data_IF_414861789259
#
_entry.id   IF_414861789259
#
_cell.length_a   1.000
_cell.length_b   1.000
_cell.length_c   1.000
_cell.angle_alpha   90.00
_cell.angle_beta   90.00
_cell.angle_gamma   90.00
#
_symmetry.space_group_name_H-M   'P 1'
#
loop_
_entity.id
_entity.type
_entity.pdbx_description
1 polymer ?
#
# COMPACT_ATOMS: atom_id res chain seq x y z
N UNK A 1 13.79 -19.11 -17.36
CA UNK A 1 14.39 -18.33 -15.91
C UNK A 1 12.88 -17.27 -16.40
N UNK A 2 12.75 -16.76 -14.64
CA UNK A 2 11.31 -16.25 -14.97
C UNK A 2 11.57 -15.04 -13.65
N UNK A 3 10.94 -14.06 -13.66
CA UNK A 3 10.81 -13.03 -12.39
C UNK A 3 9.35 -12.59 -12.27
N UNK A 4 8.90 -13.32 -11.08
CA UNK A 4 7.52 -12.36 -10.71
C UNK A 4 8.25 -10.79 -9.84
N UNK A 5 6.73 -10.05 -10.33
CA UNK A 5 6.84 -8.76 -10.11
C UNK A 5 5.34 -8.77 -8.79
N UNK A 6 4.86 -8.16 -7.63
CA UNK A 6 3.82 -7.76 -7.32
C UNK A 6 3.68 -6.99 -6.58
N UNK A 7 2.71 -6.53 -5.64
CA UNK A 7 2.44 -5.23 -4.75
C UNK A 7 1.82 -5.05 -4.02
N UNK A 8 2.04 -4.65 -2.75
CA UNK A 8 1.41 -4.65 -1.66
C UNK A 8 0.93 -3.53 -1.08
N UNK A 9 -0.22 -2.92 -0.70
CA UNK A 9 -0.58 -1.95 0.00
C UNK A 9 -1.38 -0.71 -1.01
N UNK A 10 -1.17 -0.77 -2.41
CA UNK A 10 -2.02 0.39 -3.63
C UNK A 10 -3.09 0.09 -3.28
N UNK A 11 -4.24 -0.54 -2.72
CA UNK A 11 -5.55 -0.20 -2.15
C UNK A 11 -5.75 -0.07 -0.43
N UNK A 12 -4.62 0.19 -0.08
CA UNK A 12 -4.76 0.26 1.18
C UNK A 12 -4.77 1.78 1.65
N UNK A 13 -6.00 2.07 2.54
CA UNK A 13 -6.12 3.65 2.92
C UNK A 13 -4.83 4.49 3.29
N UNK A 14 -3.69 3.43 3.99
CA UNK A 14 -2.89 4.22 4.97
C UNK A 14 -1.58 3.41 4.54
N UNK A 15 -0.40 3.91 4.40
CA UNK A 15 0.92 4.04 4.42
C UNK A 15 1.72 4.01 3.33
N UNK A 16 2.53 3.19 3.28
CA UNK A 16 3.50 3.42 1.84
C UNK A 16 3.02 1.70 1.14
N UNK A 17 3.46 1.72 -0.03
CA UNK A 17 3.44 0.82 -1.11
C UNK A 17 4.66 0.22 -1.44
N UNK A 18 4.68 -1.12 -1.27
CA UNK A 18 5.53 -2.28 -1.07
C UNK A 18 5.70 -2.62 -2.91
N UNK A 19 6.62 -3.07 -3.30
CA UNK A 19 6.67 -3.68 -5.04
C UNK A 19 7.97 -4.57 -4.29
N UNK A 20 7.46 -5.76 -4.68
CA UNK A 20 8.37 -7.10 -4.44
C UNK A 20 8.89 -7.78 -5.96
N UNK A 21 9.61 -8.34 -6.13
CA UNK A 21 10.76 -8.98 -7.25
C UNK A 21 10.96 -10.32 -6.62
N UNK A 22 10.50 -11.39 -7.24
CA UNK A 22 11.21 -12.72 -7.28
C UNK A 22 11.86 -13.56 -8.23
N UNK A 23 13.02 -13.72 -8.39
CA UNK A 23 13.66 -14.37 -9.23
C UNK A 23 13.66 -15.94 -8.89
N UNK A 24 12.86 -16.69 -9.64
CA UNK A 24 12.31 -17.69 -9.22
C UNK A 24 13.16 -18.77 -9.25
N UNK A 25 14.29 -18.92 -10.08
CA UNK A 25 15.66 -19.60 -10.40
C UNK A 25 16.84 -19.55 -8.83
N UNK A 26 16.78 -18.67 -8.31
CA UNK A 26 17.12 -18.46 -7.13
C UNK A 26 16.58 -18.48 -6.10
N UNK A 27 15.47 -18.24 -5.75
CA UNK A 27 14.49 -17.73 -4.58
C UNK A 27 15.04 -16.63 -3.95
N UNK A 28 15.50 -15.62 -4.90
CA UNK A 28 16.12 -14.22 -4.38
C UNK A 28 15.22 -12.89 -4.63
N UNK A 29 14.89 -12.65 -3.02
CA UNK A 29 13.88 -11.58 -3.22
C UNK A 29 13.96 -10.42 -3.04
N UNK A 30 13.91 -8.98 -3.91
CA UNK A 30 14.08 -7.82 -3.61
C UNK A 30 12.75 -6.71 -3.49
N UNK A 31 13.00 -5.92 -2.90
CA UNK A 31 11.84 -5.05 -2.51
C UNK A 31 12.39 -3.34 -3.15
N UNK A 32 10.92 -2.58 -3.19
CA UNK A 32 11.11 -1.38 -3.59
C UNK A 32 10.17 -1.17 -2.93
N UNK A 33 9.73 0.57 -2.80
CA UNK A 33 9.13 1.05 -1.94
C UNK A 33 8.85 2.42 -2.61
N UNK A 34 7.30 2.62 -2.76
CA UNK A 34 6.48 4.05 -3.24
C UNK A 34 6.21 4.60 -1.72
N UNK A 35 6.87 5.84 -1.40
CA UNK A 35 6.40 6.48 -0.38
C UNK A 35 4.61 6.69 -0.36
N UNK A 36 4.38 6.93 1.07
CA UNK A 36 2.79 7.22 1.07
C UNK A 36 2.60 8.68 0.35
N UNK A 37 3.96 9.96 0.19
CA UNK A 37 3.77 10.86 -0.52
C UNK A 37 3.61 11.55 -1.79
N UNK A 38 3.41 10.04 -2.17
CA UNK A 38 3.87 10.36 -3.96
C UNK A 38 1.43 9.84 -4.25
N UNK A 39 0.87 9.70 -3.24
CA UNK A 39 -0.58 9.36 -3.06
C UNK A 39 -1.13 10.54 -2.57
N UNK A 40 -0.41 11.73 -2.03
CA UNK A 40 -1.32 13.22 -1.85
C UNK A 40 -1.78 13.77 -3.61
N UNK A 41 -3.09 14.44 -3.46
CA UNK A 41 -3.86 15.22 -4.44
C UNK A 41 -3.33 15.11 -5.55
N UNK A 42 -2.17 16.04 -5.66
CA UNK A 42 -1.31 16.63 -6.70
C UNK A 42 -0.72 15.58 -7.39
N UNK A 43 -0.28 14.87 -6.54
CA UNK A 43 1.11 13.46 -7.32
C UNK A 43 -0.11 12.53 -8.24
N UNK A 44 -1.14 12.56 -7.32
CA UNK A 44 -1.95 11.31 -7.69
C UNK A 44 -3.18 12.02 -9.14
N UNK A 45 -3.09 13.19 -9.22
CA UNK A 45 -3.49 14.09 -10.47
C UNK A 45 -2.46 14.10 -11.69
N UNK A 46 -1.15 13.90 -11.12
CA UNK A 46 -0.35 14.07 -12.03
C UNK A 46 0.22 12.42 -12.37
N UNK A 47 -0.23 10.98 -12.08
CA UNK A 47 -0.04 10.44 -11.89
C UNK A 47 1.55 9.73 -11.36
N UNK A 48 2.18 10.35 -10.42
CA UNK A 48 3.15 10.28 -9.97
C UNK A 48 3.58 9.15 -9.19
N UNK A 49 2.92 8.65 -8.42
CA UNK A 49 2.64 6.84 -8.17
C UNK A 49 3.56 5.81 -9.36
N UNK A 50 2.42 5.87 -10.62
CA UNK A 50 2.63 5.01 -11.83
C UNK A 50 3.65 5.33 -12.49
N UNK A 51 4.15 6.81 -12.61
CA UNK A 51 5.58 7.48 -13.29
C UNK A 51 6.97 6.61 -12.09
N UNK A 52 6.90 6.85 -11.35
CA UNK A 52 7.80 6.58 -9.96
C UNK A 52 7.71 4.73 -9.96
N UNK A 53 6.84 4.07 -10.30
CA UNK A 53 6.51 2.64 -10.37
C UNK A 53 7.05 2.09 -11.59
N UNK A 54 7.25 2.69 -12.75
CA UNK A 54 8.36 2.68 -13.93
C UNK A 54 9.77 2.32 -13.43
N UNK A 55 10.12 3.19 -12.85
CA UNK A 55 11.49 3.66 -12.48
C UNK A 55 12.31 2.61 -11.74
N UNK A 56 11.42 2.47 -10.55
CA UNK A 56 11.54 1.54 -9.50
C UNK A 56 11.50 0.11 -10.11
N UNK A 57 10.70 -0.36 -11.35
CA UNK A 57 10.83 -1.64 -11.81
C UNK A 57 11.73 -1.44 -12.64
N UNK A 58 12.61 -0.80 -13.52
CA UNK A 58 13.93 -0.69 -14.24
C UNK A 58 14.84 -0.98 -13.13
N UNK A 59 14.94 -0.43 -12.06
CA UNK A 59 16.12 -0.39 -11.13
C UNK A 59 15.58 -1.82 -10.64
N UNK A 60 14.97 -2.27 -9.64
CA UNK A 60 14.53 -3.74 -9.45
C UNK A 60 14.80 -5.11 -10.56
N UNK A 61 14.95 -4.45 -12.14
CA UNK A 61 15.19 -5.49 -12.96
C UNK A 61 17.13 -5.83 -13.15
N UNK A 62 17.39 -4.37 -12.93
CA UNK A 62 18.80 -4.17 -12.95
C UNK A 62 19.27 -4.83 -11.88
N UNK A 63 18.96 -4.56 -10.95
CA UNK A 63 19.60 -5.37 -9.57
C UNK A 63 19.43 -7.00 -9.72
N UNK A 64 18.78 -7.79 -10.49
CA UNK A 64 18.38 -8.86 -10.57
C UNK A 64 18.79 -9.59 -11.91
N UNK A 65 19.67 -8.37 -12.67
CA UNK A 65 20.30 -8.70 -13.81
C UNK A 65 19.41 -9.31 -14.45
N UNK A 66 18.55 -8.88 -15.08
CA UNK A 66 17.32 -9.56 -16.23
C UNK A 66 17.88 -9.01 -17.59
N UNK A 67 17.74 -10.37 -18.18
CA UNK A 67 17.80 -10.45 -19.61
C UNK A 67 16.94 -10.68 -20.48
N UNK A 68 16.52 -9.45 -21.11
CA UNK A 68 15.33 -9.53 -21.86
C UNK A 68 14.97 -10.20 -22.98
N UNK A 69 15.84 -10.94 -23.69
CA UNK A 69 16.09 -12.03 -24.37
C UNK A 69 15.84 -13.28 -23.99
N UNK A 70 15.75 -13.38 -22.85
CA UNK A 70 16.06 -14.92 -22.49
C UNK A 70 15.10 -15.16 -21.25
N UNK A 71 14.46 -14.30 -20.49
CA UNK A 71 13.88 -14.33 -19.63
C UNK A 71 12.16 -13.18 -19.42
N UNK A 72 11.14 -13.89 -19.12
CA UNK A 72 9.73 -13.98 -19.13
C UNK A 72 9.13 -13.13 -17.19
N UNK A 73 8.65 -12.08 -17.42
CA UNK A 73 8.39 -11.28 -16.05
C UNK A 73 6.62 -12.01 -16.26
N UNK A 74 6.45 -11.81 -15.27
CA UNK A 74 4.89 -12.16 -14.68
C UNK A 74 4.65 -11.61 -13.96
N UNK A 75 3.65 -10.52 -14.25
CA UNK A 75 3.15 -9.42 -13.59
C UNK A 75 1.93 -9.35 -13.30
N UNK A 76 1.87 -8.53 -12.23
CA UNK A 76 0.67 -8.65 -11.29
C UNK A 76 -0.72 -7.81 -11.84
N UNK A 77 -1.70 -8.28 -12.11
CA UNK A 77 -2.60 -7.25 -12.68
C UNK A 77 -3.26 -6.06 -12.08
N UNK A 78 -2.34 -5.58 -10.80
CA UNK A 78 -2.97 -4.34 -10.09
C UNK A 78 -2.57 -3.18 -11.15
N UNK A 79 -3.33 -1.95 -10.99
CA UNK A 79 -3.63 -0.77 -11.96
C UNK A 79 -1.86 -0.13 -11.67
N UNK A 80 -1.42 -0.15 -10.25
CA UNK A 80 -0.20 0.39 -9.96
C UNK A 80 0.89 0.44 -11.42
N UNK A 81 0.87 -1.10 -11.85
CA UNK A 81 1.78 -1.38 -12.89
C UNK A 81 1.02 -0.99 -14.46
N UNK A 82 0.10 -0.31 -14.86
CA UNK A 82 -0.07 0.03 -16.29
C UNK A 82 0.56 0.49 -16.92
N UNK A 83 1.57 2.27 -16.35
CA UNK A 83 2.48 2.39 -17.15
C UNK A 83 3.56 1.60 -16.72
N UNK A 84 4.17 0.44 -16.61
CA UNK A 84 5.20 -0.81 -16.32
C UNK A 84 4.58 -1.58 -17.80
N UNK A 85 3.70 -1.68 -18.05
CA UNK A 85 2.81 -2.57 -19.07
C UNK A 85 2.98 -1.92 -20.63
N UNK A 86 2.80 -0.31 -20.69
CA UNK A 86 3.67 0.37 -21.33
C UNK A 86 4.70 0.72 -21.71
N UNK A 87 5.82 0.55 -20.55
CA UNK A 87 6.85 0.47 -20.69
C UNK A 87 7.82 -0.95 -21.01
N UNK A 88 7.23 -1.93 -20.72
CA UNK A 88 7.43 -3.20 -21.79
C UNK A 88 6.88 -3.50 -23.03
N UNK A 89 5.89 -3.11 -23.95
CA UNK A 89 5.48 -2.70 -24.71
C UNK A 89 6.25 -2.34 -25.45
N UNK A 90 6.86 -0.76 -25.35
CA UNK A 90 7.77 -0.31 -25.88
C UNK A 90 9.19 -0.60 -25.89
N UNK A 91 9.52 -1.15 -25.07
CA UNK A 91 10.93 -2.33 -24.41
C UNK A 91 11.03 -3.38 -25.51
N UNK A 92 9.90 -3.88 -25.74
CA UNK A 92 9.94 -5.59 -26.53
C UNK A 92 10.39 -6.06 -25.31
N UNK A 93 9.85 -5.98 -23.79
CA UNK A 93 10.04 -6.69 -22.54
C UNK A 93 8.77 -8.18 -22.68
N UNK A 94 9.93 -9.25 -22.71
CA UNK A 94 8.20 -10.20 -22.52
C UNK A 94 7.43 -10.47 -21.67
N UNK A 95 6.75 -10.25 -21.15
CA UNK A 95 5.80 -9.98 -20.12
C UNK A 95 4.32 -10.98 -19.90
N UNK A 96 3.83 -11.22 -18.86
CA UNK A 96 2.74 -11.86 -18.76
C UNK A 96 2.14 -11.24 -17.39
N UNK A 97 0.78 -10.80 -17.93
CA UNK A 97 -0.34 -10.34 -16.65
C UNK A 97 -0.67 -11.71 -15.64
N UNK A 98 -0.19 -11.97 -14.61
CA UNK A 98 -0.63 -13.13 -14.03
C UNK A 98 -0.94 -12.85 -12.17
N UNK A 99 -1.81 -14.03 -11.95
CA UNK A 99 -2.58 -13.79 -10.27
C UNK A 99 -1.11 -14.23 -10.24
N UNK A 100 -0.39 -13.06 -8.63
CA UNK A 100 0.94 -13.98 -8.16
C UNK A 100 0.26 -14.21 -6.71
N UNK A 101 1.04 -15.55 -6.81
CA UNK A 101 0.27 -16.41 -5.42
C UNK A 101 1.79 -17.19 -4.84
N UNK A 102 1.87 -16.82 -3.58
CA UNK A 102 2.57 -17.93 -2.78
C UNK A 102 3.87 -17.00 -1.91
N UNK A 103 5.17 -17.23 -2.79
CA UNK A 103 6.01 -16.21 -1.68
C UNK A 103 6.01 -15.29 -1.82
N UNK A 104 5.77 -15.21 -3.01
CA UNK A 104 6.46 -13.35 -3.57
C UNK A 104 5.17 -12.51 -2.83
N UNK A 105 3.45 -13.03 -2.78
CA UNK A 105 2.40 -12.30 -1.90
C UNK A 105 3.07 -12.57 -0.87
N UNK A 106 2.93 -13.58 -0.49
CA UNK A 106 3.25 -13.46 1.31
C UNK A 106 4.66 -12.64 1.89
N UNK A 107 5.60 -12.53 1.02
CA UNK A 107 6.52 -11.52 1.59
C UNK A 107 6.42 -9.73 1.12
N UNK A 108 5.53 -9.42 -0.17
CA UNK A 108 4.72 -7.70 0.05
C UNK A 108 3.68 -8.11 0.88
N UNK A 109 3.08 -8.29 1.25
CA UNK A 109 1.77 -8.68 2.49
C UNK A 109 2.52 -8.31 3.83
N UNK A 110 3.85 -9.57 4.30
CA UNK A 110 4.44 -9.48 5.28
C UNK A 110 5.23 -7.57 5.47
N UNK A 111 5.49 -7.21 4.63
CA UNK A 111 6.44 -6.12 4.45
C UNK A 111 5.41 -4.99 4.81
N UNK A 112 3.95 -4.89 4.26
CA UNK A 112 3.51 -4.17 4.29
C UNK A 112 2.70 -4.42 5.95
N UNK A 113 2.73 -5.31 6.67
CA UNK A 113 1.85 -5.48 7.78
C UNK A 113 2.79 -5.12 8.24
N UNK A 114 4.67 -5.49 8.48
CA UNK A 114 5.45 -5.04 9.25
C UNK A 114 5.44 -3.42 9.34
N UNK A 115 5.31 -2.79 8.27
CA UNK A 115 5.13 -1.03 7.96
C UNK A 115 4.14 -0.86 8.42
N UNK A 116 3.09 -1.10 8.48
CA UNK A 116 1.92 -1.08 9.39
C UNK A 116 2.03 -0.64 10.82
N UNK A 117 2.74 -1.60 11.29
CA UNK A 117 2.52 -2.32 13.03
C UNK A 117 4.19 -1.33 13.86
N UNK A 118 4.90 -1.08 12.87
CA UNK A 118 6.29 -1.17 13.36
C UNK A 118 6.94 0.66 12.88
N UNK A 119 6.31 0.84 11.78
CA UNK A 119 6.34 2.15 11.60
C UNK A 119 5.54 3.06 11.98
N UNK A 120 4.08 3.06 11.65
CA UNK A 120 3.00 3.83 12.09
C UNK A 120 2.02 3.51 13.62
N UNK A 121 2.70 2.19 13.80
CA UNK A 121 2.03 1.73 16.00
C UNK A 121 0.46 1.20 15.52
N UNK A 122 0.25 0.70 14.31
CA UNK A 122 -1.17 -0.07 13.78
C UNK A 122 -1.14 -1.39 15.35
N UNK A 123 -1.67 -1.66 16.28
CA UNK A 123 -1.85 -2.38 16.91
C UNK A 123 -2.87 -3.53 16.81
N UNK A 124 -3.92 -3.36 15.30
CA UNK A 124 -5.14 -4.44 15.90
C UNK A 124 -4.59 -5.82 15.50
N UNK A 125 -4.88 -6.62 16.44
CA UNK A 125 -5.41 -8.14 16.54
C UNK A 125 -5.47 -8.42 14.72
N UNK A 126 -6.59 -7.46 14.08
CA UNK A 126 -7.10 -8.16 12.65
C UNK A 126 -6.17 -7.55 11.65
N UNK A 127 -5.12 -7.00 11.51
CA UNK A 127 -4.18 -6.64 11.37
C UNK A 127 -3.27 -8.08 10.35
N UNK A 128 -3.21 -8.49 9.73
CA UNK A 128 -2.67 -9.58 9.22
C UNK A 128 -2.67 -9.56 7.71
N UNK A 129 -1.64 -10.27 7.06
CA UNK A 129 -1.18 -10.76 5.70
C UNK A 129 -2.68 -11.33 5.54
N UNK A 130 -3.14 -11.89 5.89
CA UNK A 130 -5.07 -12.47 5.14
C UNK A 130 -5.82 -11.22 4.94
N UNK A 131 -5.78 -10.11 6.04
CA UNK A 131 -6.40 -8.92 6.24
C UNK A 131 -7.78 -8.61 4.96
N UNK A 132 -6.48 -8.41 3.38
CA UNK A 132 -7.30 -8.10 2.38
C UNK A 132 -8.36 -7.20 2.31
N UNK A 133 -9.29 -6.90 2.00
CA UNK A 133 -10.61 -6.31 1.90
C UNK A 133 -10.83 -5.32 3.59
N UNK A 134 -10.44 -6.45 4.40
CA UNK A 134 -10.86 -5.97 5.71
C UNK A 134 -10.14 -5.21 6.02
N UNK A 135 -8.80 -5.33 5.47
CA UNK A 135 -7.43 -3.96 6.07
C UNK A 135 -8.15 -2.46 6.30
N UNK A 136 -8.86 -2.41 5.15
CA UNK A 136 -8.92 -1.15 4.82
C UNK A 136 -9.81 -0.63 5.99
N UNK A 137 -10.62 -1.67 6.83
CA UNK A 137 -11.37 -0.96 7.97
C UNK A 137 -10.50 -0.93 9.34
N UNK A 138 -9.43 -1.73 9.22
CA UNK A 138 -8.53 -1.57 10.45
C UNK A 138 -7.91 -0.21 10.16
N UNK A 139 -7.58 0.24 9.18
CA UNK A 139 -6.76 1.45 9.02
C UNK A 139 -7.63 2.90 8.68
N UNK A 140 -8.72 2.81 8.41
CA UNK A 140 -9.57 3.45 8.99
C UNK A 140 -10.15 4.17 10.26
N UNK A 141 -10.01 2.96 11.03
CA UNK A 141 -10.66 2.67 12.10
C UNK A 141 -9.22 3.40 13.13
N UNK A 142 -8.38 2.91 12.91
CA UNK A 142 -7.07 3.60 13.43
C UNK A 142 -6.77 5.14 12.95
N UNK A 143 -7.49 5.43 11.82
CA UNK A 143 -7.08 7.03 11.30
C UNK A 143 -8.22 7.74 12.66
N UNK A 144 -9.45 6.79 12.63
CA UNK A 144 -10.39 7.75 13.29
C UNK A 144 -10.18 8.22 14.44
N UNK A 145 -9.27 7.58 15.46
CA UNK A 145 -9.01 7.28 17.06
C UNK A 145 -8.00 8.70 17.08
N UNK A 146 -7.22 9.30 16.08
CA UNK A 146 -6.51 10.28 16.21
C UNK A 146 -6.32 11.21 14.86
N UNK A 147 -7.60 11.37 14.52
CA UNK A 147 -8.10 11.79 13.32
C UNK A 147 -6.77 12.82 12.90
N UNK A 148 -6.79 14.45 13.58
CA UNK A 148 -5.60 15.15 13.12
C UNK A 148 -4.50 15.37 12.97
N UNK A 149 -3.57 13.71 14.14
CA UNK A 149 -2.54 13.47 13.59
C UNK A 149 -2.30 12.64 12.58
N UNK A 150 -3.04 11.39 12.17
CA UNK A 150 -2.88 10.52 12.01
C UNK A 150 -3.11 10.74 9.91
N UNK A 151 -4.44 11.72 9.54
CA UNK A 151 -4.66 12.43 8.37
C UNK A 151 -3.81 11.96 7.95
N UNK A 152 -2.46 12.61 8.17
CA UNK A 152 -1.13 12.82 7.11
C UNK A 152 -0.54 11.32 6.36
N UNK A 153 -0.97 10.32 6.95
CA UNK A 153 -0.57 8.78 6.61
C UNK A 153 -1.56 8.04 5.45
N UNK A 154 -2.29 9.19 5.76
CA UNK A 154 -3.75 8.62 4.64
C UNK A 154 -3.54 8.92 3.09
N UNK A 155 -3.33 8.19 1.91
CA UNK A 155 -3.80 8.28 0.50
C UNK A 155 -4.80 9.40 0.36
N UNK A 156 -4.20 10.39 0.65
CA UNK A 156 -5.44 11.89 0.05
C UNK A 156 -5.65 11.58 -1.08
N UNK A 157 -4.75 11.20 -2.30
CA UNK A 157 -5.42 11.60 -3.59
C UNK A 157 -6.62 10.33 -3.64
N UNK A 158 -7.35 9.43 -3.03
CA UNK A 158 -7.95 8.60 -3.34
C UNK A 158 -9.29 9.45 -3.42
N UNK A 159 -10.27 9.36 -5.16
CA UNK A 159 -11.30 10.31 -4.74
C UNK A 159 -12.45 10.00 -3.65
N UNK A 160 -12.47 8.95 -2.63
CA UNK A 160 -13.35 8.12 -2.34
C UNK A 160 -13.10 8.82 -0.69
N UNK A 161 -11.57 9.02 -0.24
CA UNK A 161 -11.00 9.58 0.87
C UNK A 161 -11.72 10.86 0.87
N UNK A 162 -11.80 11.70 -0.20
CA UNK A 162 -11.84 12.69 -0.02
C UNK A 162 -13.28 13.58 -0.54
N UNK A 163 -14.02 12.17 -0.63
CA UNK A 163 -15.75 12.67 -0.93
C UNK A 163 -16.63 11.88 0.07
N UNK A 164 -16.55 11.02 1.07
CA UNK A 164 -17.28 10.22 1.88
C UNK A 164 -16.12 9.83 2.91
N UNK A 165 -15.05 9.36 3.14
CA UNK A 165 -14.30 8.43 3.96
C UNK A 165 -13.59 9.47 4.75
N UNK A 166 -13.37 10.48 4.32
CA UNK A 166 -12.53 11.68 5.04
C UNK A 166 -13.45 12.65 6.55
N UNK A 167 -14.73 12.85 5.82
CA UNK A 167 -15.81 13.23 6.83
C UNK A 167 -16.48 12.00 8.01
N UNK A 168 -16.83 10.94 7.48
CA UNK A 168 -16.77 9.76 7.87
C UNK A 168 -16.23 9.87 9.26
N UNK A 169 -14.75 10.23 8.73
CA UNK A 169 -13.44 9.72 10.33
C UNK A 169 -14.00 11.36 11.01
N UNK A 170 -13.73 12.25 10.52
CA UNK A 170 -14.16 13.33 11.35
C UNK A 170 -15.17 12.85 12.59
N UNK A 171 -16.66 12.52 11.96
CA UNK A 171 -17.26 12.63 13.11
C UNK A 171 -17.46 11.35 13.66
N UNK A 172 -16.94 10.30 13.61
CA UNK A 172 -16.22 8.94 14.20
C UNK A 172 -15.22 9.20 15.43
N UNK A 173 -14.34 10.62 14.86
CA UNK A 173 -13.12 10.77 15.89
C UNK A 173 -13.89 12.14 16.62
N UNK A 174 -14.88 12.54 16.51
CA UNK A 174 -15.71 13.90 17.39
C UNK A 174 -16.60 12.65 18.45
N UNK A 175 -17.27 12.06 17.67
CA UNK A 175 -18.55 10.87 18.54
C UNK A 175 -17.67 10.68 19.44
N UNK A 176 -16.69 9.91 19.78
CA UNK A 176 -15.35 9.05 20.42
C UNK A 176 -15.14 10.35 21.58
N UNK A 177 -14.43 11.66 21.08
CA UNK A 177 -13.61 12.38 21.70
C UNK A 177 -15.03 12.81 22.89
N UNK A 178 -16.15 13.19 22.31
CA UNK A 178 -17.53 13.55 23.50
C UNK A 178 -17.57 12.63 24.12
N UNK A 179 -17.67 11.43 23.82
CA UNK A 179 -18.04 9.97 24.69
C UNK A 179 -16.91 10.30 25.86
N UNK A 180 -16.10 10.11 25.67
CA UNK A 180 -14.78 10.31 26.45
C UNK A 180 -14.74 11.71 27.32
N UNK A 181 -15.35 13.33 26.74
CA UNK A 181 -15.30 13.87 27.74
C UNK A 181 -16.70 13.43 28.82
N UNK A 182 -17.50 13.62 27.92
CA UNK A 182 -18.94 12.92 29.29
C UNK A 182 -18.76 11.74 30.27
N UNK A 183 -17.52 10.67 30.14
CA UNK A 183 -17.25 10.38 31.47
C UNK A 183 -16.62 10.58 32.06
N UNK A 184 -15.14 10.94 31.92
CA UNK A 184 -14.62 12.05 32.54
C UNK A 184 -15.37 13.05 33.39
N UNK A 185 -15.91 13.29 32.69
CA UNK A 185 -17.08 14.68 33.77
C UNK A 185 -18.15 13.89 34.49
N UNK A 186 -18.05 12.66 34.56
CA UNK A 186 -19.48 11.90 35.55
C UNK A 186 -18.06 10.94 36.60
N UNK A 187 -16.92 11.18 36.12
CA UNK A 187 -15.51 10.53 37.02
C UNK A 187 -15.35 12.17 38.69
N UNK A 188 -15.27 13.08 37.89
CA UNK A 188 -15.16 14.36 38.50
C UNK A 188 -16.46 14.68 39.64
N UNK A 189 -17.75 14.12 39.22
CA UNK A 189 -18.81 14.34 39.74
C UNK A 189 -18.73 13.02 40.79
N UNK A 190 -17.74 12.95 41.84
CA UNK A 190 -17.66 11.67 42.72
C UNK A 190 -19.09 11.63 43.48
N UNK A 191 -19.38 10.90 44.38
CA UNK A 191 -20.70 10.49 44.92
C UNK A 191 -21.52 11.06 45.39
#
# INVERSE_FOLDING_TARGET
MSIEIDDAGTGDLVGDVFIGFLRKDTGKIIFRTLSIELFNKENWKNKMPYKRTVELVKSGLKELNFDKDKEKIYLCRGNIFDNVRDYFDEEGINYEPAIIEGRLQDAVEGKLVKHLRNDLGIRSRNLTKKSGAKRYFVLFNWVCRDFYKREKYVKSGFKRWNTVWRERAIEKYEKMNNSRKKIYKSWDRGP
#
